data_IF_507058862583
#
_entry.id   IF_507058862583
#
_cell.length_a   1.000
_cell.length_b   1.000
_cell.length_c   1.000
_cell.angle_alpha   90.00
_cell.angle_beta   90.00
_cell.angle_gamma   90.00
#
_symmetry.space_group_name_H-M   'P 1'
#
loop_
_entity.id
_entity.type
_entity.pdbx_description
1 polymer ?
#
# COMPACT_ATOMS: atom_id res chain seq x y z
N UNK A 1 -17.97 -22.90 4.57
CA UNK A 1 -17.37 -23.05 3.24
C UNK A 1 -16.78 -23.42 2.64
N UNK A 2 -16.71 -24.51 1.36
CA UNK A 2 -16.32 -25.50 0.74
C UNK A 2 -15.35 -24.46 -0.31
N UNK A 3 -13.95 -24.03 -0.54
CA UNK A 3 -13.37 -23.42 -1.40
C UNK A 3 -13.00 -24.23 -2.68
N UNK A 4 -13.55 -24.04 -3.65
CA UNK A 4 -13.03 -24.51 -4.80
C UNK A 4 -11.81 -24.16 -5.78
N UNK A 5 -10.65 -24.46 -5.67
CA UNK A 5 -9.69 -24.28 -6.76
C UNK A 5 -10.11 -24.35 -7.90
N UNK A 6 -9.61 -22.89 -8.84
CA UNK A 6 -9.37 -23.20 -10.41
C UNK A 6 -8.70 -22.58 -10.92
N UNK A 7 -8.25 -23.42 -11.64
CA UNK A 7 -6.47 -23.00 -12.43
C UNK A 7 -7.15 -22.47 -13.87
N UNK A 8 -6.56 -21.37 -14.20
CA UNK A 8 -6.44 -20.24 -15.87
C UNK A 8 -5.88 -20.28 -16.49
N UNK A 9 -5.23 -20.06 -17.61
CA UNK A 9 -4.16 -19.93 -18.41
C UNK A 9 -4.44 -19.11 -19.19
N UNK A 10 -3.39 -18.10 -19.82
CA UNK A 10 -3.66 -16.87 -20.72
C UNK A 10 -3.01 -17.18 -21.79
N UNK A 11 -2.97 -17.04 -23.02
CA UNK A 11 -2.29 -16.43 -24.31
C UNK A 11 -2.09 -15.91 -24.55
N UNK A 12 -0.40 -15.60 -25.42
CA UNK A 12 0.16 -14.23 -25.36
C UNK A 12 -0.35 -12.79 -26.29
N UNK A 13 -0.11 -11.53 -25.69
CA UNK A 13 0.17 -10.42 -26.36
C UNK A 13 0.29 -9.35 -25.32
N UNK A 14 1.43 -8.68 -25.98
CA UNK A 14 1.99 -7.54 -25.03
C UNK A 14 1.58 -5.82 -25.38
N UNK A 15 2.05 -5.10 -24.92
CA UNK A 15 2.28 -3.40 -25.27
C UNK A 15 2.14 -2.43 -23.89
N UNK A 16 3.31 -2.15 -24.02
CA UNK A 16 4.19 -1.60 -23.11
C UNK A 16 3.84 0.37 -22.82
N UNK A 17 4.21 0.94 -22.10
CA UNK A 17 4.22 2.77 -21.66
C UNK A 17 4.77 3.57 -22.52
N UNK A 18 3.70 4.40 -23.18
CA UNK A 18 3.16 5.33 -24.32
C UNK A 18 4.45 6.60 -24.12
N UNK A 19 5.64 6.29 -24.51
CA UNK A 19 7.07 7.07 -24.37
C UNK A 19 6.95 8.76 -25.09
N UNK A 20 5.79 8.77 -25.68
CA UNK A 20 5.00 10.20 -26.22
C UNK A 20 5.30 11.29 -24.52
N UNK A 21 4.47 10.67 -23.57
CA UNK A 21 4.62 11.52 -22.64
C UNK A 21 5.63 11.91 -21.89
N UNK A 22 6.14 11.09 -21.79
CA UNK A 22 7.78 11.88 -21.34
C UNK A 22 8.41 12.18 -22.28
N UNK A 23 8.44 12.23 -23.60
CA UNK A 23 8.95 13.20 -24.42
C UNK A 23 8.63 14.88 -24.33
N UNK A 24 7.33 14.69 -24.14
CA UNK A 24 6.38 16.02 -23.45
C UNK A 24 7.19 16.72 -22.56
N UNK A 25 7.34 15.87 -20.83
CA UNK A 25 7.30 16.24 -20.07
C UNK A 25 9.45 16.62 -20.33
N UNK A 26 9.82 15.89 -21.12
CA UNK A 26 11.13 16.76 -21.19
C UNK A 26 11.02 17.65 -21.92
N UNK A 27 10.37 18.09 -22.85
CA UNK A 27 10.05 19.16 -23.71
C UNK A 27 9.78 20.34 -22.64
N UNK A 28 8.79 20.54 -21.69
CA UNK A 28 8.79 21.23 -20.68
C UNK A 28 9.38 21.19 -19.64
N UNK A 29 10.11 20.99 -19.42
CA UNK A 29 11.43 20.74 -18.48
C UNK A 29 12.74 21.24 -19.22
N UNK A 30 13.16 21.71 -20.26
CA UNK A 30 13.96 22.13 -21.05
C UNK A 30 14.08 23.54 -21.26
N UNK A 31 12.24 23.84 -21.90
CA UNK A 31 11.63 25.08 -21.92
C UNK A 31 11.88 26.07 -20.28
N UNK A 32 12.15 25.19 -19.11
CA UNK A 32 11.70 25.79 -17.72
C UNK A 32 13.64 25.52 -17.31
N UNK A 33 14.39 25.49 -17.93
CA UNK A 33 15.94 25.66 -17.97
C UNK A 33 16.62 24.36 -16.49
N UNK A 34 15.55 23.84 -16.55
CA UNK A 34 16.26 22.45 -15.48
C UNK A 34 16.61 21.18 -16.10
N UNK A 35 18.15 21.62 -16.45
CA UNK A 35 19.45 21.10 -17.23
C UNK A 35 19.51 19.77 -16.75
N UNK A 36 19.55 19.48 -15.15
CA UNK A 36 20.36 18.65 -14.73
C UNK A 36 18.83 17.44 -14.83
N UNK A 37 17.52 17.64 -14.55
CA UNK A 37 16.38 16.79 -14.51
C UNK A 37 16.06 16.21 -15.60
N UNK A 38 15.99 17.45 -17.15
CA UNK A 38 16.00 16.91 -18.64
C UNK A 38 17.17 15.44 -18.50
N UNK A 39 18.12 15.67 -17.90
CA UNK A 39 19.61 14.77 -18.37
C UNK A 39 18.96 13.03 -17.87
N UNK A 40 18.19 13.36 -16.85
CA UNK A 40 18.02 11.91 -15.95
C UNK A 40 16.65 11.73 -17.29
N UNK A 41 15.91 12.70 -17.42
CA UNK A 41 14.69 12.04 -18.09
C UNK A 41 14.42 11.73 -19.58
N UNK A 42 16.29 12.22 -20.22
CA UNK A 42 16.51 11.81 -21.29
C UNK A 42 17.06 10.04 -21.32
N UNK A 43 17.46 9.93 -20.06
CA UNK A 43 18.53 8.67 -20.16
C UNK A 43 16.99 7.60 -19.42
N UNK A 44 16.36 8.09 -18.83
CA UNK A 44 14.60 7.11 -18.68
C UNK A 44 14.28 6.88 -20.13
N UNK A 45 14.46 7.67 -21.72
CA UNK A 45 13.60 7.35 -22.31
C UNK A 45 14.45 6.66 -23.25
N UNK A 46 15.50 6.32 -23.41
CA UNK A 46 16.14 5.65 -23.64
C UNK A 46 16.35 4.13 -22.74
N UNK A 47 16.33 3.75 -21.33
CA UNK A 47 15.92 2.89 -21.02
C UNK A 47 14.98 2.16 -21.11
N UNK A 48 13.55 2.95 -21.57
CA UNK A 48 12.40 2.72 -21.74
C UNK A 48 12.01 2.05 -23.17
N UNK A 49 12.73 2.42 -23.99
CA UNK A 49 13.28 2.14 -25.55
C UNK A 49 14.12 0.77 -25.71
N UNK A 50 15.05 0.68 -24.37
CA UNK A 50 16.02 -0.90 -24.77
C UNK A 50 15.14 -1.98 -23.83
N UNK A 51 14.05 -1.71 -22.75
CA UNK A 51 13.19 -2.57 -22.16
C UNK A 51 12.26 -2.49 -22.99
N UNK A 52 12.11 -2.49 -23.68
CA UNK A 52 10.45 -2.46 -24.82
C UNK A 52 11.47 -3.59 -25.90
N UNK A 53 12.75 -3.40 -26.14
CA UNK A 53 13.01 -4.41 -27.15
C UNK A 53 13.77 -5.57 -26.97
N UNK A 54 13.81 -5.61 -25.28
CA UNK A 54 13.93 -7.07 -24.57
C UNK A 54 13.28 -7.52 -24.29
N UNK A 55 11.54 -6.75 -23.92
CA UNK A 55 10.36 -7.54 -24.02
C UNK A 55 10.03 -8.12 -25.32
N UNK A 56 9.91 -8.11 -26.42
CA UNK A 56 10.05 -8.84 -27.06
C UNK A 56 10.63 -10.22 -27.60
N UNK A 57 11.79 -10.31 -26.82
CA UNK A 57 12.53 -11.08 -26.77
C UNK A 57 12.55 -12.48 -25.76
N UNK A 58 11.44 -11.63 -24.48
CA UNK A 58 11.44 -12.39 -23.17
C UNK A 58 9.76 -13.33 -23.14
N UNK A 59 9.16 -12.54 -23.88
CA UNK A 59 7.61 -13.50 -24.16
C UNK A 59 8.01 -14.73 -24.47
N UNK A 60 8.72 -15.15 -24.58
CA UNK A 60 8.96 -16.55 -25.11
C UNK A 60 8.76 -17.87 -23.68
N UNK A 61 9.26 -16.87 -22.65
CA UNK A 61 9.63 -18.11 -21.31
C UNK A 61 8.73 -18.00 -20.11
N UNK A 62 7.61 -17.59 -19.83
CA UNK A 62 7.07 -17.05 -18.55
C UNK A 62 6.66 -18.94 -17.93
N UNK A 63 6.70 -18.58 -16.99
CA UNK A 63 6.32 -20.23 -15.83
C UNK A 63 4.90 -19.78 -15.59
N UNK A 64 4.09 -20.74 -15.13
CA UNK A 64 2.81 -20.23 -14.75
C UNK A 64 2.76 -19.97 -13.19
N UNK A 65 2.36 -18.42 -12.57
CA UNK A 65 2.41 -18.12 -11.23
C UNK A 65 1.05 -18.07 -10.50
N UNK A 66 0.62 -18.82 -9.65
CA UNK A 66 -0.74 -18.79 -8.74
C UNK A 66 -1.32 -17.44 -8.81
N UNK A 67 -2.26 -16.43 -9.36
CA UNK A 67 -2.81 -15.32 -9.28
C UNK A 67 -3.38 -14.90 -8.14
N UNK A 68 -3.64 -15.52 -7.43
CA UNK A 68 -4.28 -15.18 -6.20
C UNK A 68 -5.22 -16.31 -5.40
N UNK A 69 -5.98 -15.66 -4.19
CA UNK A 69 -6.82 -16.71 -3.48
C UNK A 69 -8.51 -16.36 -3.75
N UNK A 70 -9.25 -17.23 -3.78
CA UNK A 70 -10.85 -16.41 -4.25
C UNK A 70 -11.68 -17.15 -3.54
N UNK A 71 -13.00 -16.49 -3.22
CA UNK A 71 -14.00 -17.42 -2.48
C UNK A 71 -15.08 -16.47 -3.30
N UNK A 72 -16.28 -17.56 -3.44
CA UNK A 72 -17.41 -17.40 -4.14
C UNK A 72 -18.35 -17.06 -3.11
N UNK A 73 -18.78 -15.80 -2.92
CA UNK A 73 -19.79 -15.30 -1.51
C UNK A 73 -20.91 -15.15 -1.96
N UNK A 74 -22.05 -16.25 -2.24
CA UNK A 74 -22.78 -16.40 -1.94
C UNK A 74 -24.00 -16.01 -1.03
N UNK A 75 -23.55 -15.67 -0.09
CA UNK A 75 -24.36 -15.00 1.05
C UNK A 75 -24.24 -14.11 1.83
N UNK A 76 -24.78 -12.79 1.93
CA UNK A 76 -23.99 -11.63 2.57
C UNK A 76 -25.04 -10.92 3.10
N UNK A 77 -24.36 -9.28 4.36
CA UNK A 77 -24.73 -8.27 4.36
C UNK A 77 -24.23 -7.09 4.22
N UNK A 78 -25.28 -6.43 3.82
CA UNK A 78 -24.72 -4.92 3.27
C UNK A 78 -25.44 -4.21 4.83
N UNK A 79 -24.20 -3.32 5.02
CA UNK A 79 -24.69 -2.03 5.95
C UNK A 79 -24.35 -1.02 5.11
N UNK A 80 -25.63 -0.61 5.17
CA UNK A 80 -25.78 0.99 4.01
C UNK A 80 -25.46 2.18 5.55
N UNK A 81 -24.47 2.73 5.65
CA UNK A 81 -24.24 3.76 6.90
C UNK A 81 -24.66 5.36 6.53
N UNK A 82 -25.02 5.74 5.29
CA UNK A 82 -25.74 6.54 4.76
C UNK A 82 -27.49 6.66 4.70
N UNK A 83 -27.86 5.69 4.73
CA UNK A 83 -29.66 5.29 4.43
C UNK A 83 -29.88 4.68 5.61
N UNK A 84 -28.81 4.40 6.70
CA UNK A 84 -28.98 3.64 8.28
C UNK A 84 -29.66 2.37 8.01
N UNK A 85 -29.46 1.25 6.86
CA UNK A 85 -30.01 0.21 6.42
C UNK A 85 -29.25 -1.01 6.37
N UNK A 86 -29.86 -1.70 5.99
CA UNK A 86 -29.46 -3.34 6.58
C UNK A 86 -29.98 -4.28 5.33
N UNK A 87 -29.03 -5.08 4.73
CA UNK A 87 -29.29 -5.95 3.34
C UNK A 87 -29.10 -7.21 3.56
N UNK A 88 -30.07 -8.05 3.70
CA UNK A 88 -29.36 -9.38 3.60
C UNK A 88 -29.84 -9.89 1.81
N UNK A 89 -28.73 -10.01 1.26
CA UNK A 89 -28.41 -10.77 0.16
C UNK A 89 -27.93 -12.47 -0.09
N UNK A 90 -29.31 -12.73 -1.11
CA UNK A 90 -28.17 -14.28 -1.14
C UNK A 90 -28.65 -14.71 -2.30
N UNK A 91 -27.64 -15.32 -3.25
CA UNK A 91 -28.01 -15.69 -4.59
C UNK A 91 -28.51 -17.21 -4.61
N UNK A 92 -28.96 -18.02 -3.40
CA UNK A 92 -29.73 -18.95 -3.14
C UNK A 92 -31.12 -18.41 -3.91
N UNK A 93 -31.78 -19.54 -4.38
CA UNK A 93 -33.19 -19.91 -4.52
C UNK A 93 -34.23 -20.07 -3.20
N UNK A 94 -33.10 -20.96 -2.47
CA UNK A 94 -33.56 -21.66 -1.57
C UNK A 94 -33.23 -21.82 -0.30
N UNK A 95 -33.01 -20.24 0.03
CA UNK A 95 -32.26 -20.06 1.40
C UNK A 95 -33.06 -19.90 2.35
N UNK A 96 -32.92 -20.22 3.93
CA UNK A 96 -33.42 -19.38 4.87
C UNK A 96 -32.23 -18.49 5.51
N UNK A 97 -31.43 -17.94 5.05
CA UNK A 97 -30.77 -16.57 4.94
C UNK A 97 -31.09 -15.40 5.95
N UNK A 98 -32.33 -15.06 4.90
CA UNK A 98 -32.89 -14.30 5.41
C UNK A 98 -33.26 -14.45 7.08
N UNK A 99 -33.91 -15.72 7.23
CA UNK A 99 -34.33 -15.81 8.79
C UNK A 99 -33.20 -15.61 9.85
N UNK A 100 -32.12 -16.24 9.35
CA UNK A 100 -31.17 -16.48 10.26
C UNK A 100 -30.32 -15.01 10.75
N UNK A 101 -30.08 -14.00 9.56
CA UNK A 101 -30.07 -12.78 9.46
C UNK A 101 -31.12 -12.25 10.56
N UNK A 102 -32.25 -12.37 10.09
CA UNK A 102 -33.34 -11.93 11.12
C UNK A 102 -33.02 -12.07 12.69
N UNK A 103 -32.74 -13.35 12.84
CA UNK A 103 -32.36 -13.99 14.17
C UNK A 103 -31.17 -13.46 14.84
N UNK A 104 -30.22 -12.96 14.33
CA UNK A 104 -28.81 -12.91 14.36
C UNK A 104 -29.01 -11.51 14.94
N UNK A 105 -29.72 -10.12 13.77
CA UNK A 105 -29.95 -8.82 14.20
C UNK A 105 -30.85 -8.39 15.62
N UNK A 106 -31.31 -9.59 15.90
CA UNK A 106 -32.60 -9.82 16.74
C UNK A 106 -32.20 -10.26 17.94
N UNK A 107 -31.37 -10.38 18.12
CA UNK A 107 -30.48 -11.23 19.41
C UNK A 107 -29.36 -10.44 19.70
N UNK A 108 -28.74 -9.65 19.04
CA UNK A 108 -28.20 -8.75 19.08
C UNK A 108 -28.26 -7.26 19.55
N UNK A 109 -29.90 -7.24 19.64
CA UNK A 109 -30.79 -5.96 19.54
C UNK A 109 -31.16 -6.65 21.12
N UNK A 110 -31.41 -7.67 21.73
CA UNK A 110 -31.72 -8.14 22.69
C UNK A 110 -30.46 -7.62 24.37
N UNK A 111 -29.15 -7.89 23.48
CA UNK A 111 -27.88 -7.93 24.16
C UNK A 111 -27.33 -6.91 23.87
N UNK A 112 -27.94 -5.40 23.99
CA UNK A 112 -27.29 -4.33 24.39
C UNK A 112 -26.76 -4.16 25.82
N UNK A 113 -25.42 -4.18 25.57
CA UNK A 113 -24.47 -3.85 26.98
C UNK A 113 -24.05 -5.42 27.29
N UNK A 114 -23.33 -6.09 26.66
CA UNK A 114 -22.23 -7.03 26.20
C UNK A 114 -21.56 -6.71 25.56
N UNK A 115 -20.69 -5.21 26.38
CA UNK A 115 -19.27 -4.99 25.23
C UNK A 115 -19.06 -6.43 25.39
N UNK A 116 -18.14 -6.68 23.95
CA UNK A 116 -17.01 -7.41 23.97
C UNK A 116 -15.83 -7.25 24.69
N UNK A 117 -16.15 -7.43 26.01
CA UNK A 117 -14.51 -7.69 27.03
C UNK A 117 -14.38 -8.93 26.21
N UNK A 118 -12.97 -8.37 25.18
CA UNK A 118 -12.33 -8.84 25.12
C UNK A 118 -11.54 -8.90 26.36
N UNK A 119 -11.55 -10.26 27.64
CA UNK A 119 -10.74 -10.26 28.62
C UNK A 119 -9.38 -10.84 28.28
N UNK A 120 -8.89 -10.94 27.05
CA UNK A 120 -7.66 -11.41 26.55
C UNK A 120 -6.53 -11.02 27.10
N UNK A 121 -6.53 -11.23 28.59
CA UNK A 121 -4.74 -10.35 28.74
C UNK A 121 -4.10 -11.81 28.98
N UNK A 122 -3.45 -11.67 27.44
CA UNK A 122 -2.23 -12.50 27.71
C UNK A 122 -1.41 -12.39 28.62
N UNK A 123 -0.35 -13.51 29.12
CA UNK A 123 0.48 -13.35 30.07
C UNK A 123 1.59 -12.86 28.53
N UNK A 124 3.06 -11.61 29.30
CA UNK A 124 4.01 -11.52 28.10
C UNK A 124 3.70 -10.46 27.53
N UNK A 125 4.42 -9.88 26.55
CA UNK A 125 4.08 -9.39 25.73
C UNK A 125 4.76 -9.52 24.54
N UNK A 126 4.20 -8.90 23.06
CA UNK A 126 4.63 -9.40 21.98
C UNK A 126 5.65 -8.86 21.76
N UNK A 127 7.33 -10.01 21.27
CA UNK A 127 8.19 -9.80 20.39
C UNK A 127 8.59 -9.47 19.35
N UNK A 128 8.65 -7.93 18.67
CA UNK A 128 8.81 -7.96 16.98
C UNK A 128 9.87 -7.83 16.90
N UNK A 129 10.35 -8.97 15.81
CA UNK A 129 12.06 -8.76 15.02
C UNK A 129 11.37 -8.32 13.23
N UNK A 130 12.46 -7.60 13.19
CA UNK A 130 12.68 -7.28 11.68
C UNK A 130 13.03 -8.54 10.81
N UNK A 131 13.07 -9.00 9.62
CA UNK A 131 13.49 -9.78 8.59
C UNK A 131 14.35 -9.63 8.31
N UNK A 132 15.02 -8.39 8.09
CA UNK A 132 15.28 -7.47 7.22
C UNK A 132 16.31 -6.53 8.53
N UNK A 133 17.35 -6.99 8.71
CA UNK A 133 17.92 -5.85 10.09
C UNK A 133 17.86 -4.63 9.57
N UNK A 134 17.93 -3.56 10.45
CA UNK A 134 18.22 -2.18 10.14
C UNK A 134 19.23 -1.85 9.28
N UNK A 135 20.59 -2.39 9.41
CA UNK A 135 22.02 -1.62 9.08
C UNK A 135 21.73 -2.58 7.72
N UNK A 136 21.31 -3.76 7.22
CA UNK A 136 21.30 -4.16 5.98
C UNK A 136 20.34 -3.65 5.54
N UNK A 137 19.25 -3.28 5.33
CA UNK A 137 17.98 -2.63 4.92
C UNK A 137 18.33 -0.66 4.45
N UNK A 138 19.22 -0.45 5.33
CA UNK A 138 20.25 0.75 5.16
C UNK A 138 21.29 0.51 4.03
N UNK A 139 21.98 -0.85 4.12
CA UNK A 139 22.77 -1.11 2.54
C UNK A 139 21.94 -1.13 1.26
N UNK A 140 20.63 -1.51 1.47
CA UNK A 140 20.03 -1.94 0.55
C UNK A 140 19.36 -0.92 -0.17
N UNK A 141 19.26 0.24 0.58
CA UNK A 141 18.44 1.57 0.04
C UNK A 141 19.79 2.27 -0.58
N UNK A 142 20.99 1.83 -0.21
CA UNK A 142 22.24 2.33 -0.70
C UNK A 142 22.40 2.12 -2.24
N UNK A 143 22.56 0.74 -2.50
CA UNK A 143 22.18 -0.43 -3.33
C UNK A 143 21.64 0.38 -4.35
N UNK A 144 20.16 0.83 -4.16
CA UNK A 144 18.80 0.88 -4.79
C UNK A 144 19.42 2.16 -5.80
N UNK A 145 19.99 3.53 -4.85
CA UNK A 145 20.33 4.69 -4.99
C UNK A 145 21.28 4.30 -6.11
N UNK A 146 22.17 3.60 -6.30
CA UNK A 146 23.55 3.16 -7.10
C UNK A 146 22.78 2.67 -8.23
N UNK A 147 22.01 1.59 -8.54
CA UNK A 147 21.08 1.14 -9.49
C UNK A 147 20.26 2.64 -10.04
N UNK A 148 19.74 3.56 -9.57
CA UNK A 148 19.23 4.52 -9.89
C UNK A 148 20.37 5.62 -10.62
N UNK A 149 21.08 5.93 -10.30
CA UNK A 149 22.01 6.80 -11.05
C UNK A 149 22.91 5.56 -11.94
N UNK A 150 23.02 4.34 -12.10
CA UNK A 150 23.23 3.28 -13.30
C UNK A 150 21.98 3.86 -14.42
N UNK A 151 21.15 3.98 -14.08
CA UNK A 151 19.91 4.36 -14.94
C UNK A 151 18.87 3.16 -15.13
N UNK A 152 18.86 2.18 -14.15
CA UNK A 152 18.54 0.88 -14.08
C UNK A 152 17.16 0.98 -13.61
N UNK A 153 16.76 1.95 -13.02
CA UNK A 153 15.38 2.52 -12.38
C UNK A 153 15.45 3.70 -11.89
N UNK A 154 14.11 4.02 -11.92
CA UNK A 154 13.73 5.75 -11.01
C UNK A 154 13.28 5.52 -9.24
N UNK A 155 12.81 4.57 -9.11
CA UNK A 155 11.72 4.30 -7.78
C UNK A 155 12.07 2.91 -7.79
N UNK A 156 12.12 2.48 -6.53
CA UNK A 156 12.22 0.97 -5.76
C UNK A 156 11.45 1.29 -4.44
N UNK A 157 10.40 0.39 -4.77
CA UNK A 157 9.34 0.26 -3.31
C UNK A 157 10.58 -0.94 -2.51
N UNK A 158 11.17 -0.68 -1.40
CA UNK A 158 12.01 -1.77 -0.84
C UNK A 158 11.05 -2.03 0.00
N UNK A 159 11.12 -3.34 1.11
CA UNK A 159 9.82 -3.58 1.57
C UNK A 159 10.75 -4.59 2.73
N UNK A 160 10.12 -4.56 4.35
CA UNK A 160 10.26 -5.52 5.05
C UNK A 160 9.21 -5.82 6.10
N UNK A 161 9.22 -6.75 6.85
CA UNK A 161 8.16 -7.22 7.44
C UNK A 161 8.53 -7.36 9.43
N UNK A 162 7.47 -6.64 10.23
CA UNK A 162 7.96 -7.10 11.37
C UNK A 162 7.19 -8.46 12.37
N UNK A 163 8.38 -9.64 12.45
CA UNK A 163 7.24 -10.74 12.88
C UNK A 163 7.41 -10.93 14.27
N UNK A 164 6.25 -11.75 14.79
CA UNK A 164 5.90 -11.66 16.05
C UNK A 164 4.85 -12.85 16.32
N UNK A 165 5.67 -13.76 17.13
CA UNK A 165 4.54 -15.02 17.70
C UNK A 165 3.30 -14.71 18.11
N UNK A 166 1.53 -15.48 17.88
CA UNK A 166 1.05 -15.01 18.71
C UNK A 166 0.52 -15.27 19.48
N UNK A 167 0.11 -14.86 20.61
CA UNK A 167 -0.61 -15.98 21.77
C UNK A 167 -0.84 -17.46 22.22
N UNK A 168 -0.41 -18.24 22.85
CA UNK A 168 -0.51 -19.70 22.50
C UNK A 168 -1.84 -19.35 23.12
N UNK A 169 -2.93 -20.63 22.20
CA UNK A 169 -4.41 -20.54 22.39
C UNK A 169 -5.74 -19.51 22.29
N UNK A 170 -4.79 -18.61 21.72
CA UNK A 170 -5.62 -17.10 21.32
C UNK A 170 -6.82 -17.66 20.04
N UNK A 171 -7.88 -17.62 20.82
CA UNK A 171 -9.29 -17.53 19.47
C UNK A 171 -9.22 -15.76 19.28
N UNK A 172 -9.75 -15.56 18.38
CA UNK A 172 -10.29 -14.70 17.67
C UNK A 172 -9.53 -13.56 17.78
N UNK A 173 -7.90 -13.47 17.52
CA UNK A 173 -7.12 -12.51 17.88
C UNK A 173 -6.75 -11.62 16.72
N UNK A 174 -6.74 -12.53 15.71
CA UNK A 174 -6.92 -12.03 14.38
C UNK A 174 -8.19 -10.80 14.47
N UNK A 175 -9.18 -10.64 15.05
CA UNK A 175 -10.13 -10.40 14.84
C UNK A 175 -10.26 -8.73 15.77
N UNK A 176 -9.46 -9.47 16.59
CA UNK A 176 -8.77 -7.72 17.57
C UNK A 176 -8.13 -7.25 17.56
N UNK A 177 -6.93 -7.60 16.61
CA UNK A 177 -6.39 -6.84 15.96
C UNK A 177 -6.55 -5.88 15.08
N UNK A 178 -7.37 -6.57 14.24
CA UNK A 178 -8.49 -5.83 13.12
C UNK A 178 -9.06 -4.60 13.98
N UNK A 179 -10.24 -4.72 15.10
CA UNK A 179 -10.72 -4.15 15.43
C UNK A 179 -10.05 -2.48 15.91
N UNK A 180 -8.96 -2.94 17.25
CA UNK A 180 -7.63 -2.06 17.21
C UNK A 180 -7.28 -1.30 15.65
N UNK A 181 -7.13 -1.98 15.05
CA UNK A 181 -5.85 -1.09 13.42
C UNK A 181 -7.36 -0.25 13.24
N UNK A 182 -8.78 -0.53 12.62
CA UNK A 182 -9.33 0.33 12.41
C UNK A 182 -9.63 1.41 12.92
N UNK A 183 -9.82 1.58 14.71
CA UNK A 183 -9.70 2.48 15.58
C UNK A 183 -8.28 3.34 15.63
N UNK A 184 -7.81 2.52 15.60
CA UNK A 184 -6.23 3.21 15.50
C UNK A 184 -5.57 3.99 13.91
N UNK A 185 -6.07 3.42 13.33
CA UNK A 185 -5.66 4.01 11.82
C UNK A 185 -7.08 3.95 10.50
N UNK A 186 -8.15 4.23 11.03
CA UNK A 186 -9.25 4.20 10.46
C UNK A 186 -8.86 4.50 8.19
N UNK A 187 -9.19 3.36 7.99
CA UNK A 187 -9.18 3.33 6.62
C UNK A 187 -10.44 3.28 5.28
N UNK A 188 -10.43 3.75 4.22
CA UNK A 188 -11.74 3.81 3.16
C UNK A 188 -11.31 2.22 3.02
N UNK A 189 -10.37 1.64 2.88
CA UNK A 189 -10.37 0.27 1.93
C UNK A 189 -9.75 -1.01 2.91
N UNK A 190 -10.37 -0.79 4.15
CA UNK A 190 -10.30 -1.50 5.94
C UNK A 190 -11.05 -3.06 5.04
N UNK A 191 -10.39 -3.83 5.74
CA UNK A 191 -11.09 -5.37 6.07
C UNK A 191 -10.95 -6.67 6.32
N UNK A 192 -11.23 -7.45 7.19
CA UNK A 192 -10.86 -8.37 7.77
C UNK A 192 -11.68 -9.79 7.16
N UNK A 193 -10.67 -10.61 6.69
CA UNK A 193 -11.01 -11.94 6.18
C UNK A 193 -10.09 -12.91 7.20
N UNK A 194 -11.02 -13.82 7.29
CA UNK A 194 -10.83 -14.78 8.28
C UNK A 194 -10.64 -16.50 7.65
N UNK A 195 -9.54 -17.03 7.05
CA UNK A 195 -9.79 -18.91 6.28
C UNK A 195 -9.30 -19.34 7.29
N UNK A 196 -9.66 -19.43 8.07
CA UNK A 196 -9.33 -20.39 9.46
C UNK A 196 -7.65 -20.43 9.44
N UNK A 197 -7.05 -20.97 9.08
CA UNK A 197 -5.21 -21.17 9.26
C UNK A 197 -4.93 -19.74 8.96
N UNK A 198 -5.59 -18.74 8.32
CA UNK A 198 -4.72 -17.28 7.94
C UNK A 198 -6.00 -16.36 8.20
N UNK A 199 -5.65 -15.49 9.03
CA UNK A 199 -6.06 -14.19 9.28
C UNK A 199 -5.72 -12.90 8.65
N UNK A 200 -6.51 -12.10 8.00
CA UNK A 200 -5.97 -10.94 7.15
C UNK A 200 -6.57 -9.64 8.26
N UNK A 201 -5.71 -8.47 8.85
CA UNK A 201 -6.42 -7.49 9.54
C UNK A 201 -5.75 -6.48 8.74
N UNK A 202 -6.68 -5.93 7.63
CA UNK A 202 -5.76 -4.66 6.55
C UNK A 202 -6.77 -3.59 6.93
N UNK A 203 -6.00 -1.97 7.20
CA UNK A 203 -6.55 -1.05 6.76
C UNK A 203 -5.73 -0.03 5.81
N UNK A 204 -5.81 -0.61 4.57
CA UNK A 204 -5.60 0.08 3.54
C UNK A 204 -6.35 1.75 2.80
N UNK A 205 -5.48 2.63 2.99
CA UNK A 205 -5.44 4.22 2.61
C UNK A 205 -5.56 3.85 1.25
N UNK A 206 -5.18 2.87 0.36
CA UNK A 206 -5.18 3.03 -1.19
C UNK A 206 -5.55 2.18 -1.86
N UNK A 207 -6.39 2.61 -2.94
CA UNK A 207 -7.63 1.78 -3.99
C UNK A 207 -6.02 1.11 -4.67
N UNK A 208 -5.85 -0.08 -5.30
CA UNK A 208 -5.10 -0.26 -6.44
C UNK A 208 -5.79 -0.23 -7.54
N UNK A 209 -7.15 -1.06 -7.51
CA UNK A 209 -8.33 -0.92 -8.94
C UNK A 209 -9.90 -0.29 -8.48
N UNK A 210 -10.48 -0.02 -9.31
CA UNK A 210 -11.74 0.23 -9.72
C UNK A 210 -11.86 -0.21 -10.92
N UNK A 211 -13.31 -1.23 -11.08
CA UNK A 211 -13.44 -1.25 -12.42
C UNK A 211 -15.07 -1.16 -12.21
N UNK A 212 -15.63 -0.11 -13.02
CA UNK A 212 -17.04 -0.29 -12.86
C UNK A 212 -17.50 0.57 -14.45
N UNK A 213 -18.81 -0.40 -14.73
CA UNK A 213 -18.83 0.25 -16.12
C UNK A 213 -18.34 1.01 -17.33
N UNK A 214 -17.14 -0.37 -17.22
CA UNK A 214 -16.37 -0.19 -18.51
C UNK A 214 -15.23 0.70 -18.52
N UNK A 215 -15.07 1.18 -17.35
CA UNK A 215 -14.10 2.13 -16.69
C UNK A 215 -13.09 1.29 -15.52
N UNK A 216 -11.96 0.97 -15.83
CA UNK A 216 -10.74 1.04 -14.65
C UNK A 216 -10.61 2.38 -14.35
N UNK A 217 -10.46 2.21 -13.10
CA UNK A 217 -9.81 3.08 -12.57
C UNK A 217 -8.24 3.15 -11.34
N UNK A 218 -7.74 3.46 -11.55
CA UNK A 218 -6.85 3.43 -10.24
C UNK A 218 -6.37 4.82 -9.58
N UNK A 219 -6.15 4.75 -8.13
CA UNK A 219 -5.41 6.14 -7.74
C UNK A 219 -4.36 5.98 -6.48
N UNK A 220 -3.06 6.08 -7.12
CA UNK A 220 -2.03 6.00 -6.46
C UNK A 220 -1.69 7.37 -5.73
N UNK A 221 -1.19 7.24 -4.21
CA UNK A 221 -1.00 8.16 -3.35
C UNK A 221 0.53 8.18 -3.22
N UNK A 222 1.12 9.29 -3.34
CA UNK A 222 2.41 9.39 -3.02
C UNK A 222 2.49 11.06 -2.03
N UNK A 223 2.70 10.81 -0.43
CA UNK A 223 2.60 12.10 0.09
C UNK A 223 1.81 12.01 0.82
N UNK A 224 1.94 11.90 2.30
CA UNK A 224 1.00 12.52 3.03
C UNK A 224 0.97 13.20 4.36
N UNK A 225 0.13 14.11 4.47
CA UNK A 225 0.74 14.87 5.81
C UNK A 225 -0.53 15.32 6.80
N UNK A 226 -0.31 15.11 8.23
CA UNK A 226 -1.55 15.12 9.08
C UNK A 226 -2.11 16.65 8.91
N UNK A 227 -3.48 15.67 9.12
CA UNK A 227 -4.23 17.69 9.37
C UNK A 227 -3.57 18.72 10.42
N UNK A 228 -4.23 19.49 10.07
CA UNK A 228 -3.66 20.56 11.22
C UNK A 228 -4.04 20.96 12.84
N UNK A 229 -3.79 21.37 14.05
CA UNK A 229 -4.77 21.32 14.67
C UNK A 229 -5.83 22.75 15.01
N UNK A 230 -5.22 23.19 13.96
CA UNK A 230 -6.05 24.70 13.85
C UNK A 230 -6.01 24.91 12.08
N UNK A 231 -7.67 25.89 11.50
CA UNK A 231 -7.61 26.11 10.39
C UNK A 231 -6.22 26.38 9.73
N UNK A 232 -5.52 27.06 9.91
CA UNK A 232 -4.63 27.89 9.52
C UNK A 232 -3.13 27.55 9.60
N UNK A 233 -3.14 26.07 10.50
CA UNK A 233 -2.08 24.66 10.83
C UNK A 233 -2.08 24.15 9.18
N UNK A 234 -3.64 23.72 9.26
CA UNK A 234 -4.52 22.80 8.44
C UNK A 234 -4.05 23.19 6.84
N UNK A 235 -4.32 24.48 6.49
CA UNK A 235 -3.68 25.07 5.29
C UNK A 235 -2.89 25.10 5.15
N UNK A 236 -1.73 25.69 6.23
CA UNK A 236 -0.50 24.76 6.13
C UNK A 236 0.14 23.92 5.50
N UNK A 237 -0.20 22.62 6.06
CA UNK A 237 0.30 21.71 5.86
C UNK A 237 -0.34 21.35 4.74
N UNK A 238 -1.47 21.24 4.12
CA UNK A 238 -2.44 21.25 2.77
C UNK A 238 -0.83 21.86 1.56
N UNK A 239 -1.06 22.87 2.02
CA UNK A 239 0.16 23.88 1.03
C UNK A 239 1.39 23.93 0.74
N UNK A 240 1.95 22.65 2.13
CA UNK A 240 3.31 22.23 2.03
C UNK A 240 3.29 21.16 1.08
N UNK A 241 2.24 19.90 1.24
CA UNK A 241 2.29 18.57 0.70
C UNK A 241 1.98 19.54 -1.15
N UNK A 242 0.87 19.81 -1.11
CA UNK A 242 0.80 21.00 -2.59
C UNK A 242 2.03 21.12 -3.24
N UNK A 243 3.68 21.74 -2.69
CA UNK A 243 4.38 22.10 -3.09
C UNK A 243 5.21 21.79 -3.09
N UNK A 244 5.74 19.95 -2.09
CA UNK A 244 6.48 19.61 -2.29
C UNK A 244 6.69 18.74 -3.62
N UNK A 245 8.07 19.30 -3.51
CA UNK A 245 8.41 18.67 -5.20
C UNK A 245 8.93 17.44 -4.66
N UNK A 246 9.37 16.41 -3.90
CA UNK A 246 9.82 15.13 -3.75
C UNK A 246 8.49 14.30 -3.70
N UNK A 247 7.01 14.87 -2.98
CA UNK A 247 6.10 14.12 -3.74
C UNK A 247 5.48 14.18 -4.78
N UNK A 248 5.48 15.33 -5.48
CA UNK A 248 5.26 15.46 -6.73
C UNK A 248 6.22 14.40 -7.94
N UNK A 249 7.46 14.27 -7.31
CA UNK A 249 8.52 13.44 -8.21
C UNK A 249 7.60 12.20 -8.24
N UNK A 250 7.87 11.80 -6.81
CA UNK A 250 7.04 10.22 -6.74
C UNK A 250 5.75 10.00 -7.47
N UNK A 251 5.09 11.11 -7.06
CA UNK A 251 3.02 11.02 -7.32
C UNK A 251 3.58 10.96 -8.98
N UNK A 252 4.12 11.91 -9.76
CA UNK A 252 4.49 11.29 -11.51
C UNK A 252 4.77 9.92 -11.65
N UNK A 253 6.05 9.91 -11.58
CA UNK A 253 6.41 8.59 -11.70
C UNK A 253 5.80 7.32 -11.91
N UNK A 254 4.74 7.33 -10.48
CA UNK A 254 3.94 5.99 -9.95
C UNK A 254 2.44 6.45 -11.30
N UNK A 255 2.11 7.14 -11.57
CA UNK A 255 0.90 7.87 -12.08
C UNK A 255 1.24 7.48 -13.40
N UNK A 256 2.64 7.38 -14.04
CA UNK A 256 2.98 7.21 -15.82
C UNK A 256 3.07 5.57 -15.13
N UNK A 257 3.57 4.91 -14.70
CA UNK A 257 3.58 3.70 -14.62
C UNK A 257 2.22 2.92 -14.63
N UNK A 258 1.40 3.54 -13.90
CA UNK A 258 -0.12 3.25 -13.64
C UNK A 258 -0.98 2.94 -15.02
N UNK A 259 -0.48 4.36 -15.53
CA UNK A 259 -0.87 4.62 -17.13
C UNK A 259 -0.32 3.62 -18.35
N UNK A 260 1.11 3.50 -17.99
CA UNK A 260 1.68 2.20 -18.49
C UNK A 260 0.88 0.87 -18.41
N UNK A 261 0.57 0.34 -17.34
CA UNK A 261 -0.35 -0.67 -17.08
C UNK A 261 -1.43 -1.18 -17.68
N UNK A 262 -2.36 0.19 -17.94
CA UNK A 262 -3.58 0.47 -18.28
C UNK A 262 -3.68 0.44 -19.55
N UNK A 263 -2.32 1.08 -20.47
CA UNK A 263 -2.37 1.36 -21.88
C UNK A 263 -2.67 -0.24 -22.38
N UNK A 264 -1.71 -1.51 -21.65
CA UNK A 264 -1.68 -2.35 -22.33
C UNK A 264 -2.93 -3.87 -22.62
N UNK A 265 -4.47 -2.72 -21.77
CA UNK A 265 -5.41 -3.11 -21.66
C UNK A 265 -6.60 -2.55 -22.27
N UNK A 266 -6.34 -0.98 -21.68
CA UNK A 266 -7.89 -0.24 -22.02
C UNK A 266 -7.40 0.44 -23.78
N UNK A 267 -8.45 0.51 -24.21
CA UNK A 267 -8.37 1.64 -25.18
C UNK A 267 -8.34 2.83 -25.53
N UNK A 268 -8.61 3.71 -24.38
CA UNK A 268 -8.74 5.27 -23.98
C UNK A 268 -7.79 5.11 -22.65
N UNK A 269 -6.44 5.77 -22.06
CA UNK A 269 -6.18 5.63 -20.92
C UNK A 269 -6.00 7.44 -21.10
N UNK A 270 -6.46 7.77 -19.84
CA UNK A 270 -5.94 9.21 -19.17
C UNK A 270 -5.81 9.28 -18.08
N UNK A 271 -4.41 10.11 -17.57
CA UNK A 271 -4.36 10.65 -16.34
C UNK A 271 -5.36 11.99 -16.35
N UNK A 272 -6.64 11.81 -15.34
CA UNK A 272 -8.43 12.96 -15.09
C UNK A 272 -7.23 13.79 -14.28
N UNK A 273 -6.82 13.93 -13.27
CA UNK A 273 -6.00 14.03 -11.81
C UNK A 273 -4.63 14.05 -11.60
N UNK A 274 -3.83 15.26 -11.60
CA UNK A 274 -2.45 14.77 -11.44
C UNK A 274 -2.01 15.64 -9.99
N UNK A 275 -1.57 15.21 -9.01
CA UNK A 275 -1.13 15.80 -7.77
C UNK A 275 -2.04 16.60 -7.12
N UNK A 276 -3.56 15.87 -7.07
CA UNK A 276 -5.02 16.47 -6.46
C UNK A 276 -4.43 16.07 -5.29
N UNK A 277 -5.17 17.30 -4.17
CA UNK A 277 -4.93 17.19 -2.59
C UNK A 277 -6.31 16.71 -2.15
N UNK A 278 -6.54 15.80 -1.93
CA UNK A 278 -7.29 14.62 -0.91
C UNK A 278 -7.66 15.12 0.51
N UNK A 279 -8.92 15.58 1.03
CA UNK A 279 -8.46 15.91 2.60
C UNK A 279 -9.61 14.90 3.24
N UNK A 280 -8.59 13.95 4.27
CA UNK A 280 -9.17 12.93 4.92
C UNK A 280 -9.03 13.37 6.24
N UNK A 281 -9.82 12.26 7.60
CA UNK A 281 -10.19 12.97 8.62
C UNK A 281 -8.96 13.32 9.39
N UNK A 282 -8.00 12.53 9.64
CA UNK A 282 -6.54 12.90 9.93
C UNK A 282 -5.30 12.89 9.22
N UNK A 283 -5.27 13.49 7.59
CA UNK A 283 -4.19 13.61 6.63
C UNK A 283 -4.62 14.01 5.24
N UNK A 284 -3.63 14.86 4.82
CA UNK A 284 -4.17 15.50 3.30
C UNK A 284 -3.48 14.13 3.15
N UNK A 285 -3.46 13.69 1.63
CA UNK A 285 -2.76 12.75 0.49
C UNK A 285 -2.52 13.52 -0.81
N UNK A 286 -1.88 13.34 -1.43
CA UNK A 286 -1.71 13.55 -2.55
C UNK A 286 -1.53 12.24 -4.25
N UNK A 287 -2.81 12.38 -4.60
CA UNK A 287 -3.53 11.45 -5.12
C UNK A 287 -3.22 12.16 -6.90
N UNK A 288 -3.40 10.75 -7.73
CA UNK A 288 -3.06 11.10 -9.25
C UNK A 288 -4.21 9.91 -9.54
N UNK A 289 -5.07 10.13 -10.42
CA UNK A 289 -6.53 9.71 -10.60
C UNK A 289 -6.01 8.85 -12.54
N UNK A 290 -5.96 7.83 -12.55
CA UNK A 290 -6.00 6.99 -13.48
C UNK A 290 -6.99 6.09 -14.28
N UNK A 291 -7.40 6.34 -15.16
CA UNK A 291 -9.00 6.24 -16.15
C UNK A 291 -8.53 5.25 -16.45
N UNK A 292 -9.03 4.20 -17.71
CA UNK A 292 -9.00 3.74 -18.96
C UNK A 292 -10.14 2.91 -19.25
N UNK A 293 -10.64 3.07 -20.71
CA UNK A 293 -11.63 2.54 -20.85
C UNK A 293 -11.45 0.67 -21.49
N UNK A 294 -11.96 0.33 -20.32
CA UNK A 294 -11.95 -1.44 -20.31
C UNK A 294 -12.92 -2.21 -21.33
N UNK A 295 -12.94 -3.08 -22.06
CA UNK A 295 -13.66 -3.63 -22.73
C UNK A 295 -14.54 -4.71 -21.82
N UNK A 296 -15.77 -5.24 -21.48
CA UNK A 296 -16.87 -5.81 -20.76
C UNK A 296 -15.96 -7.51 -21.33
N UNK A 297 -15.86 -7.65 -20.18
CA UNK A 297 -15.24 -8.90 -19.80
C UNK A 297 -14.07 -8.87 -20.07
N UNK A 298 -12.85 -8.27 -19.75
CA UNK A 298 -11.14 -8.03 -19.77
C UNK A 298 -11.01 -7.74 -18.28
N UNK A 299 -11.75 -8.06 -17.46
CA UNK A 299 -11.56 -7.64 -15.90
C UNK A 299 -10.45 -8.43 -15.28
N UNK A 300 -10.58 -9.96 -16.00
CA UNK A 300 -9.10 -10.96 -15.71
C UNK A 300 -8.15 -10.30 -16.40
N UNK A 301 -7.78 -10.05 -17.53
CA UNK A 301 -7.17 -9.75 -18.44
C UNK A 301 -6.14 -8.82 -17.85
N UNK A 302 -6.99 -7.56 -17.24
CA UNK A 302 -6.98 -6.31 -16.55
C UNK A 302 -6.03 -6.56 -15.58
N UNK A 303 -6.45 -7.12 -14.74
CA UNK A 303 -5.62 -7.55 -13.42
C UNK A 303 -4.50 -8.54 -13.28
N UNK A 304 -4.22 -9.34 -14.82
CA UNK A 304 -3.52 -9.98 -15.44
C UNK A 304 -2.10 -8.91 -15.53
N UNK A 305 -2.45 -7.96 -16.40
CA UNK A 305 -1.32 -6.70 -16.89
C UNK A 305 -1.10 -5.77 -15.82
N UNK A 306 -1.68 -5.54 -14.88
CA UNK A 306 -1.76 -4.53 -14.30
C UNK A 306 -0.80 -4.74 -12.69
N UNK A 307 -1.13 -5.98 -12.50
CA UNK A 307 -0.49 -6.67 -11.36
C UNK A 307 0.50 -6.51 -10.97
N UNK A 308 1.67 -6.72 -10.33
CA UNK A 308 1.86 -6.56 -8.76
C UNK A 308 1.95 -4.47 -9.43
N UNK A 309 0.79 -4.13 -8.21
CA UNK A 309 0.66 -2.80 -8.52
C UNK A 309 1.52 -1.79 -8.10
N UNK A 310 1.57 -0.75 -9.14
CA UNK A 310 3.07 -0.38 -9.40
C UNK A 310 3.53 0.85 -7.97
N UNK A 311 3.05 0.88 -7.01
CA UNK A 311 3.13 1.30 -6.07
C UNK A 311 4.03 0.94 -5.20
N UNK A 312 4.10 -0.56 -4.67
CA UNK A 312 4.80 -1.45 -4.71
C UNK A 312 5.87 -1.86 -5.13
N UNK A 313 6.04 -1.50 -6.53
CA UNK A 313 7.13 -1.96 -7.12
C UNK A 313 7.87 -1.37 -7.39
N UNK A 314 7.89 -0.07 -8.62
CA UNK A 314 9.32 0.19 -8.86
C UNK A 314 9.29 0.82 -10.02
N UNK A 315 10.00 1.90 -11.34
CA UNK A 315 9.94 2.11 -12.62
C UNK A 315 10.85 2.29 -12.75
N UNK A 316 11.20 1.51 -13.67
CA UNK A 316 10.43 0.64 -14.64
C UNK A 316 9.97 -0.77 -13.92
N UNK A 317 9.06 -1.36 -14.36
CA UNK A 317 8.27 -2.44 -13.11
C UNK A 317 9.02 -3.67 -12.97
N UNK A 318 9.46 -4.82 -14.43
CA UNK A 318 10.08 -5.19 -14.41
C UNK A 318 11.57 -5.85 -14.00
N UNK A 319 12.12 -4.38 -14.13
CA UNK A 319 13.23 -4.51 -13.89
C UNK A 319 13.36 -4.35 -12.75
N UNK A 320 12.46 -3.01 -11.80
CA UNK A 320 12.56 -3.37 -10.98
C UNK A 320 12.25 -4.70 -9.35
N UNK A 321 11.59 -5.07 -9.97
CA UNK A 321 11.02 -6.42 -9.33
C UNK A 321 11.98 -7.09 -9.62
N UNK A 322 13.35 -7.52 -10.34
CA UNK A 322 14.16 -8.17 -10.72
C UNK A 322 15.70 -7.55 -9.27
N UNK A 323 15.11 -6.39 -9.18
CA UNK A 323 16.11 -5.94 -8.08
C UNK A 323 15.45 -6.02 -6.79
N UNK A 324 14.28 -5.79 -6.57
CA UNK A 324 13.34 -6.46 -5.74
C UNK A 324 13.92 -7.63 -4.62
N UNK A 325 13.87 -9.13 -5.79
CA UNK A 325 13.64 -10.14 -5.32
C UNK A 325 15.66 -10.24 -5.25
N UNK A 326 15.95 -9.75 -5.67
CA UNK A 326 17.85 -10.05 -4.94
C UNK A 326 17.77 -9.22 -3.77
N UNK A 327 17.20 -8.23 -3.16
CA UNK A 327 17.58 -7.37 -2.09
C UNK A 327 16.99 -8.18 -1.04
N UNK A 328 15.17 -8.20 -0.88
CA UNK A 328 14.31 -8.73 -0.12
C UNK A 328 14.95 -9.91 0.14
N UNK A 329 15.02 -11.01 -0.68
CA UNK A 329 15.41 -12.24 -0.76
C UNK A 329 14.00 -12.95 0.29
N UNK A 330 13.10 -12.67 -0.29
CA UNK A 330 11.84 -13.54 0.33
C UNK A 330 10.99 -13.12 -0.50
N UNK A 331 9.57 -13.98 -0.45
CA UNK A 331 7.95 -13.65 -1.24
C UNK A 331 7.41 -12.71 -0.37
N UNK A 332 7.06 -11.89 -0.67
CA UNK A 332 5.77 -10.62 0.23
C UNK A 332 4.94 -11.33 0.71
N UNK A 333 4.26 -12.64 -0.33
CA UNK A 333 3.16 -13.18 0.19
C UNK A 333 1.77 -12.23 -0.18
N UNK A 334 0.76 -11.95 1.19
CA UNK A 334 -0.36 -11.33 0.55
C UNK A 334 -0.06 -9.66 0.71
N UNK A 335 1.09 -9.27 1.31
CA UNK A 335 1.45 -8.18 1.96
C UNK A 335 2.20 -7.16 -0.14
N UNK A 336 1.55 -6.44 -0.51
CA UNK A 336 1.93 -5.51 -1.83
C UNK A 336 1.00 -6.47 -2.69
N UNK A 337 -0.19 -7.43 -2.36
CA UNK A 337 -0.83 -7.81 -3.12
C UNK A 337 -1.93 -6.69 -2.95
N UNK A 338 -3.58 -7.78 -3.69
CA UNK A 338 -4.41 -6.59 -3.54
C UNK A 338 -6.01 -7.69 -2.91
N UNK A 339 -6.70 -7.13 -1.94
CA UNK A 339 -7.99 -7.49 -1.38
C UNK A 339 -9.31 -6.60 -1.77
N UNK A 340 -10.35 -7.25 -2.12
CA UNK A 340 -11.35 -7.02 -2.31
C UNK A 340 -12.68 -7.64 -3.27
N UNK A 341 -12.95 -7.54 -4.02
CA UNK A 341 -14.50 -8.30 -4.69
C UNK A 341 -14.52 -8.02 -5.78
N UNK A 342 -15.05 -9.05 -6.94
CA UNK A 342 -14.77 -9.19 -8.67
C UNK A 342 -16.36 -9.22 -7.93
N UNK A 343 -17.15 -8.87 -9.28
CA UNK A 343 -18.83 -8.88 -9.68
C UNK A 343 -18.78 -9.85 -10.47
N UNK A 344 -19.85 -10.65 -10.46
CA UNK A 344 -20.32 -11.50 -12.23
C UNK A 344 -20.21 -10.86 -13.10
N UNK A 345 -20.57 -9.59 -13.01
CA UNK A 345 -20.53 -8.59 -14.29
C UNK A 345 -19.01 -7.95 -14.43
N UNK A 346 -18.53 -8.31 -13.88
CA UNK A 346 -16.81 -8.30 -14.04
C UNK A 346 -16.48 -6.60 -13.29
N UNK A 347 -17.50 -5.88 -12.76
CA UNK A 347 -17.26 -4.91 -11.68
C UNK A 347 -15.64 -5.09 -10.41
N UNK A 348 -15.55 -4.31 -10.40
CA UNK A 348 -13.95 -5.02 -9.48
C UNK A 348 -13.77 -3.58 -8.43
N UNK A 349 -13.53 -4.01 -7.22
CA UNK A 349 -12.73 -2.92 -6.13
C UNK A 349 -11.90 -3.43 -5.64
N UNK A 350 -10.84 -3.43 -5.38
CA UNK A 350 -9.03 -3.56 -5.03
C UNK A 350 -8.53 -3.03 -4.42
N UNK A 351 -8.30 -3.43 -2.81
CA UNK A 351 -7.14 -2.35 -2.01
C UNK A 351 -5.73 -2.60 -2.66
N UNK A 352 -5.07 -1.86 -2.58
CA UNK A 352 -3.19 -2.07 -2.41
C UNK A 352 -3.33 -2.81 -1.05
N UNK A 353 -2.60 -3.56 -0.83
CA UNK A 353 -2.23 -4.63 0.54
C UNK A 353 -1.16 -3.87 1.38
N UNK A 354 -1.19 -2.86 1.84
CA UNK A 354 -0.43 -2.19 2.89
C UNK A 354 -1.40 -2.10 4.04
N UNK A 355 -0.30 -1.60 5.51
CA UNK A 355 -0.88 -1.35 6.70
C UNK A 355 -2.02 -2.16 7.13
N UNK A 356 -1.18 -3.58 6.68
CA UNK A 356 -1.83 -4.83 7.18
C UNK A 356 -0.95 -5.78 7.97
N UNK A 357 -1.55 -6.27 8.78
CA UNK A 357 -1.38 -7.25 9.65
C UNK A 357 -1.15 -8.86 9.23
N UNK A 358 -0.89 -10.20 8.66
CA UNK A 358 -1.22 -11.04 8.42
C UNK A 358 -0.75 -12.00 9.23
N UNK A 359 -1.69 -12.81 10.10
CA UNK A 359 -1.42 -14.38 10.89
C UNK A 359 -1.53 -15.21 10.08
N UNK A 360 -0.81 -16.46 10.07
CA UNK A 360 -0.86 -17.51 9.81
C UNK A 360 -0.25 -18.23 10.14
N UNK A 361 -0.67 -19.68 10.53
CA UNK A 361 0.11 -20.67 11.51
C UNK A 361 0.47 -20.33 13.14
N UNK A 362 -0.19 -19.22 13.45
CA UNK A 362 0.55 -18.96 15.28
C UNK A 362 1.70 -17.42 14.44
N UNK A 363 1.96 -17.50 13.62
CA UNK A 363 2.92 -16.40 13.94
C UNK A 363 2.27 -15.32 12.56
N UNK A 364 2.10 -13.72 13.18
CA UNK A 364 2.05 -12.46 12.87
C UNK A 364 2.94 -12.17 12.02
N UNK A 365 2.52 -11.11 10.89
CA UNK A 365 3.56 -10.46 9.78
C UNK A 365 2.70 -9.19 10.24
N UNK A 366 3.79 -7.91 10.27
CA UNK A 366 3.05 -6.45 9.91
C UNK A 366 4.48 -5.90 8.53
N UNK A 367 3.51 -5.99 7.44
CA UNK A 367 4.12 -5.37 6.55
C UNK A 367 4.83 -3.63 6.34
N UNK A 368 5.81 -3.54 6.32
CA UNK A 368 6.09 -2.26 5.99
C UNK A 368 7.38 -1.98 4.73
N UNK A 369 7.48 -0.56 4.78
CA UNK A 369 8.31 -0.35 3.29
C UNK A 369 8.10 1.36 2.97
N UNK A 370 9.06 1.53 1.75
CA UNK A 370 9.00 3.42 1.03
C UNK A 370 9.43 2.73 0.09
N UNK A 371 9.64 3.71 -1.29
CA UNK A 371 9.55 4.25 -2.22
C UNK A 371 11.10 4.96 -2.03
N UNK A 372 11.78 4.04 -2.78
CA UNK A 372 13.40 4.45 -2.95
C UNK A 372 13.35 5.21 -3.74
N UNK A 373 13.32 6.64 -4.16
CA UNK A 373 14.34 7.10 -5.05
C UNK A 373 15.78 7.79 -5.24
N UNK A 374 15.89 8.88 -5.88
CA UNK A 374 17.25 9.36 -6.07
C UNK A 374 17.53 10.44 -5.18
N UNK A 375 16.40 10.75 -4.40
CA UNK A 375 15.99 11.94 -3.61
C UNK A 375 15.91 11.46 -2.36
N UNK A 376 16.14 10.12 -1.85
CA UNK A 376 15.41 9.54 -0.54
C UNK A 376 16.97 9.60 -0.12
N UNK A 377 16.78 9.88 1.48
CA UNK A 377 17.73 10.07 2.59
C UNK A 377 17.79 8.51 2.84
N UNK A 378 18.85 7.98 3.86
CA UNK A 378 18.80 6.50 4.04
C UNK A 378 18.47 6.46 5.29
N UNK A 379 18.76 7.74 6.37
CA UNK A 379 18.06 7.59 7.68
C UNK A 379 16.38 8.24 7.30
N UNK A 380 15.98 8.85 6.62
CA UNK A 380 14.53 9.41 6.66
C UNK A 380 14.19 8.10 6.39
N UNK A 381 14.03 7.37 5.17
CA UNK A 381 13.50 6.34 4.83
C UNK A 381 13.51 5.10 6.00
N UNK A 382 14.28 4.83 6.56
CA UNK A 382 14.80 3.97 7.60
C UNK A 382 13.55 4.18 8.79
N UNK A 383 13.42 5.54 8.70
CA UNK A 383 12.34 6.00 9.97
C UNK A 383 10.83 6.01 9.81
N UNK A 384 10.75 6.44 8.10
CA UNK A 384 9.79 5.70 7.66
C UNK A 384 9.32 4.74 7.89
N UNK A 385 9.93 3.35 7.43
CA UNK A 385 9.72 2.48 7.96
C UNK A 385 9.12 1.49 9.36
N UNK A 386 9.65 2.41 9.96
CA UNK A 386 9.59 2.06 11.75
C UNK A 386 8.06 2.77 11.74
N UNK A 387 8.26 4.03 11.53
CA UNK A 387 6.50 4.74 11.39
C UNK A 387 5.30 3.99 10.98
N UNK A 388 5.16 3.35 9.69
CA UNK A 388 4.67 3.02 8.80
C UNK A 388 4.59 1.41 9.57
N UNK A 389 5.08 0.79 10.19
CA UNK A 389 4.90 -0.30 11.45
C UNK A 389 4.83 -0.32 12.65
N UNK A 390 4.37 0.68 13.21
CA UNK A 390 3.88 0.99 14.72
C UNK A 390 2.51 1.14 15.13
N UNK A 391 1.90 1.43 13.80
CA UNK A 391 0.19 1.42 13.86
C UNK A 391 0.32 -0.03 14.16
N UNK A 392 0.41 -1.18 13.51
CA UNK A 392 0.38 -2.44 13.31
C UNK A 392 0.89 -2.95 14.50
N UNK A 393 1.96 -2.40 15.05
CA UNK A 393 2.35 -2.62 16.65
C UNK A 393 1.82 -2.67 17.57
N UNK A 394 1.15 -1.61 17.56
CA UNK A 394 0.25 -0.77 18.93
C UNK A 394 -0.75 -1.50 18.58
N UNK A 395 -1.84 -2.44 17.73
CA UNK A 395 -3.19 -2.75 17.19
C UNK A 395 -2.71 -3.95 17.88
N UNK A 396 -2.03 -4.81 17.40
CA UNK A 396 -1.08 -6.32 18.06
C UNK A 396 -0.51 -6.17 19.65
N UNK A 397 -0.25 -5.06 19.99
CA UNK A 397 -0.08 -4.97 21.67
C UNK A 397 -0.93 -4.56 22.27
N UNK A 398 -2.24 -3.89 21.72
CA UNK A 398 -3.61 -3.80 22.83
C UNK A 398 -4.25 -4.91 21.98
N UNK A 399 -4.39 -5.62 21.38
CA UNK A 399 -4.98 -7.28 21.49
C UNK A 399 -4.24 -8.09 22.41
N UNK A 400 -3.00 -8.19 22.60
CA UNK A 400 -2.19 -8.84 23.71
C UNK A 400 -2.74 -8.36 24.92
N UNK A 401 -2.92 -7.02 25.31
CA UNK A 401 -3.42 -7.21 26.65
C UNK A 401 -4.75 -6.60 26.98
N UNK A 402 -5.97 -7.23 25.84
CA UNK A 402 -6.82 -6.85 26.25
C UNK A 402 -7.37 -5.33 26.73
N UNK A 403 -8.65 -4.83 26.54
CA UNK A 403 -9.10 -3.44 27.22
C UNK A 403 -8.32 -3.09 28.46
N UNK A 404 -7.65 -2.69 28.90
CA UNK A 404 -7.45 -1.88 29.83
C UNK A 404 -5.63 -1.94 31.13
N UNK A 405 -4.68 -2.26 29.90
CA UNK A 405 -3.67 -2.50 30.59
C UNK A 405 -2.70 -1.21 30.87
N UNK A 406 -2.15 -0.87 31.79
CA UNK A 406 -1.35 0.40 31.35
C UNK A 406 -0.03 0.18 30.82
N UNK A 407 0.15 1.12 30.14
CA UNK A 407 1.57 1.63 29.51
C UNK A 407 2.86 0.93 30.14
N UNK A 408 3.30 -0.06 29.55
CA UNK A 408 4.96 -0.61 29.96
C UNK A 408 5.10 -1.20 28.09
N UNK A 409 6.53 -1.05 27.90
CA UNK A 409 7.33 -0.33 27.02
C UNK A 409 7.38 -1.96 25.63
N UNK A 410 7.54 -1.56 24.84
CA UNK A 410 6.90 -2.47 23.58
C UNK A 410 8.43 -2.79 23.13
N UNK A 411 9.11 -3.53 22.95
CA UNK A 411 10.44 -4.47 22.96
C UNK A 411 10.28 -4.69 21.20
N UNK A 412 11.08 -4.36 20.35
CA UNK A 412 11.64 -3.92 19.29
C UNK A 412 13.01 -4.52 19.24
N UNK A 413 13.31 -5.65 19.29
CA UNK A 413 14.94 -6.85 19.49
C UNK A 413 15.90 -5.63 18.34
N UNK A 414 16.20 -4.63 17.97
CA UNK A 414 17.54 -4.57 16.79
C UNK A 414 18.61 -5.51 17.68
N UNK A 415 19.33 -5.94 16.78
CA UNK A 415 20.36 -6.94 16.71
C UNK A 415 21.41 -5.64 17.40
N UNK A 416 22.27 -6.31 18.75
CA UNK A 416 23.34 -5.72 19.32
C UNK A 416 23.46 -4.15 19.35
N UNK A 417 22.51 -3.31 19.58
CA UNK A 417 23.47 -2.17 19.77
C UNK A 417 21.86 -1.28 20.69
N UNK A 418 21.77 -1.04 21.82
CA UNK A 418 20.52 -0.45 22.77
C UNK A 418 20.64 0.94 22.73
N UNK A 419 19.45 1.34 22.57
CA UNK A 419 18.73 2.95 23.07
C UNK A 419 17.60 2.97 23.01
N UNK A 420 16.71 2.75 24.18
CA UNK A 420 15.05 2.92 24.14
C UNK A 420 14.56 4.36 24.03
N UNK A 421 13.84 4.89 23.07
CA UNK A 421 13.19 6.31 22.95
C UNK A 421 11.91 5.89 23.57
N UNK A 422 11.20 6.41 24.92
CA UNK A 422 10.39 6.46 25.68
C UNK A 422 9.41 7.67 24.73
N UNK A 423 8.33 7.17 23.91
CA UNK A 423 7.57 8.34 22.87
C UNK A 423 6.63 8.65 23.52
N UNK A 424 6.64 9.25 25.09
CA UNK A 424 5.95 10.11 25.88
C UNK A 424 5.36 11.26 25.26
N UNK A 425 6.88 11.79 24.56
CA UNK A 425 6.64 13.70 24.48
C UNK A 425 6.86 13.75 22.64
N UNK A 426 6.02 14.53 22.35
CA UNK A 426 6.57 15.44 21.30
C UNK A 426 7.89 15.87 20.90
N UNK A 427 9.03 15.41 19.60
CA UNK A 427 10.10 15.54 19.00
C UNK A 427 9.75 17.15 19.03
N UNK A 428 10.49 18.28 19.78
CA UNK A 428 10.19 19.73 19.79
C UNK A 428 11.53 19.55 18.65
N UNK A 429 11.10 19.67 17.44
CA UNK A 429 11.68 20.25 15.79
C UNK A 429 12.30 21.42 16.19
N UNK A 430 13.52 21.06 16.50
CA UNK A 430 14.74 21.85 16.73
C UNK A 430 15.18 22.36 15.44
N UNK A 431 14.64 23.07 14.60
CA UNK A 431 14.68 23.85 13.57
C UNK A 431 16.32 23.74 13.81
N UNK A 432 17.07 23.65 12.41
CA UNK A 432 18.43 24.13 11.66
C UNK A 432 17.76 24.51 11.19
N UNK A 433 18.36 26.08 10.83
CA UNK A 433 18.21 27.01 10.21
C UNK A 433 18.85 26.33 8.81
N UNK A 434 18.04 26.12 7.23
CA UNK A 434 19.25 26.07 6.72
C UNK A 434 20.55 26.92 6.08
N UNK A 435 20.03 28.11 6.64
CA UNK A 435 21.31 28.73 6.65
C UNK A 435 22.76 28.63 6.75
N UNK A 436 22.98 27.54 7.98
CA UNK A 436 23.87 27.14 8.69
C UNK A 436 24.59 26.34 7.80
N UNK A 437 23.67 25.47 6.74
CA UNK A 437 24.39 24.54 6.14
C UNK A 437 25.07 25.45 4.04
N UNK A 438 24.93 26.29 4.38
CA UNK A 438 25.82 27.35 3.30
C UNK A 438 26.29 28.24 3.98
N UNK A 439 27.67 27.36 3.71
CA UNK A 439 28.84 28.64 3.94
C UNK A 439 28.72 29.52 3.20
N UNK A 440 29.68 30.95 3.15
CA UNK A 440 29.21 32.41 3.21
C UNK A 440 29.69 32.11 1.84
N UNK A 441 29.21 32.45 0.84
CA UNK A 441 29.92 33.04 -0.59
C UNK A 441 29.61 34.42 -0.50
N UNK A 442 30.38 35.39 -0.80
CA UNK A 442 30.35 36.92 -0.65
C UNK A 442 29.20 37.54 -1.92
N UNK A 443 28.23 37.69 -1.75
CA UNK A 443 27.66 38.41 -2.63
C UNK A 443 28.66 40.13 -3.34
N UNK A 444 28.63 39.98 -4.34
CA UNK A 444 29.28 41.33 -4.96
C UNK A 444 28.02 42.00 -6.03
N UNK A 445 27.73 43.16 -5.60
CA UNK A 445 26.61 43.55 -6.58
C UNK A 445 26.30 43.23 -8.06
#
# INVERSE_FOLDING_TARGET
>A
MNYEYKKYCRDGSSLNPDITVLKKACEEMEQRGQVRRVEVLRKYLKEVEREREREEEEEEEEEEEEMGCFGEVRQWVVFDHVLQKCFAVTLDEQSDWFREVEEIMNDSSSSSSNDVESSNNYSGSPTFTFNIEPEQYKRDISMIKEEIKKGETYEICLTNNLKFDCPPDSTDFGLEVYSNLRSINPAPYSCYLNFNEKEIACSSPERFIKIDSGVAESKPIKGTISRGSTQAEDSRNKLTLQNSVKDKAENVMIADLVRADFNRVCSQVKVDELYAIESYETVHQMVSKVTGDLEFGKTEEFLKATFPGGSMTGAPKRRSMRIIEKLEQRKRGVYSGGIGWIGYEGSANLNMVIRTVVIENGVGNIGCGGAITGLSDVEEEWDEVRIKAERGIKAVTQAWRGKGGNEVEEVVEEGEGVDYVNMGSKPTRKKKDWRDRVGALPYRK
#
